data_IF_025660597730
#
_entry.id   IF_025660597730
#
_cell.length_a   1.000
_cell.length_b   1.000
_cell.length_c   1.000
_cell.angle_alpha   90.00
_cell.angle_beta   90.00
_cell.angle_gamma   90.00
#
_symmetry.space_group_name_H-M   'P 1'
#
loop_
_entity.id
_entity.type
_entity.pdbx_description
1 polymer ?
#
# COMPACT_ATOMS: atom_id res chain seq x y z
N UNK A 1 21.14 -29.51 52.14
CA UNK A 1 21.14 -29.08 53.57
C UNK A 1 21.92 -27.87 53.93
N UNK A 2 20.72 -26.89 54.86
CA UNK A 2 21.33 -25.83 55.54
C UNK A 2 22.47 -24.87 54.63
N UNK A 3 21.79 -23.20 54.02
CA UNK A 3 22.79 -22.49 54.07
C UNK A 3 23.38 -21.59 55.57
N UNK A 4 24.69 -21.08 55.79
CA UNK A 4 24.87 -20.42 56.90
C UNK A 4 25.33 -18.73 55.88
N UNK A 5 24.46 -17.44 56.35
CA UNK A 5 24.67 -16.29 55.84
C UNK A 5 25.56 -16.16 57.65
N UNK A 6 26.79 -15.06 57.08
CA UNK A 6 27.65 -14.36 57.56
C UNK A 6 27.60 -12.90 57.59
N UNK A 7 26.71 -11.99 58.85
CA UNK A 7 27.23 -10.62 58.72
C UNK A 7 28.46 -10.48 59.09
N UNK A 8 29.15 -9.45 59.09
CA UNK A 8 30.13 -8.83 59.73
C UNK A 8 29.75 -7.42 59.52
N UNK A 9 29.49 -6.71 60.60
CA UNK A 9 29.14 -5.18 61.09
C UNK A 9 30.41 -4.41 60.63
N UNK A 10 30.90 -3.53 60.60
CA UNK A 10 31.94 -2.68 60.98
C UNK A 10 31.89 -1.08 60.39
N UNK A 11 30.84 -0.22 61.78
CA UNK A 11 30.88 1.07 61.71
C UNK A 11 32.08 1.51 62.25
N UNK A 12 32.91 2.23 61.41
CA UNK A 12 32.41 3.76 61.56
C UNK A 12 34.01 4.57 61.54
N UNK A 13 34.18 5.95 60.87
CA UNK A 13 34.80 7.00 61.09
C UNK A 13 35.80 7.36 60.42
N UNK A 14 36.29 8.01 59.52
CA UNK A 14 36.86 9.27 59.87
C UNK A 14 36.06 10.52 59.08
N UNK A 15 35.93 11.38 59.11
CA UNK A 15 35.21 12.75 58.99
C UNK A 15 35.79 13.58 58.65
N UNK A 16 35.31 14.14 57.92
CA UNK A 16 34.96 15.81 56.41
C UNK A 16 36.36 16.28 56.44
N UNK A 17 36.65 16.69 54.91
CA UNK A 17 37.08 18.13 54.10
C UNK A 17 36.07 18.20 53.57
N UNK A 18 35.72 19.69 53.56
CA UNK A 18 34.71 20.47 53.22
C UNK A 18 35.08 20.97 51.84
N UNK A 19 34.41 21.11 50.78
CA UNK A 19 34.87 22.69 50.00
C UNK A 19 33.73 21.99 48.45
N UNK A 20 32.16 22.25 47.99
CA UNK A 20 31.83 23.07 47.18
C UNK A 20 31.94 21.77 45.68
N UNK A 21 30.40 21.72 45.60
CA UNK A 21 30.33 20.71 44.02
C UNK A 21 30.21 21.87 43.10
N UNK A 22 29.77 21.40 42.08
CA UNK A 22 28.58 21.37 41.51
C UNK A 22 27.92 20.41 40.45
N UNK A 23 27.06 19.51 41.18
CA UNK A 23 26.00 18.76 40.11
C UNK A 23 26.05 18.39 38.80
N UNK A 24 26.28 16.55 39.48
CA UNK A 24 25.19 15.64 38.74
C UNK A 24 24.11 15.99 37.52
N UNK A 25 24.72 14.94 36.62
CA UNK A 25 24.02 13.70 35.95
C UNK A 25 24.25 12.42 35.45
N UNK A 26 24.21 11.46 36.08
CA UNK A 26 23.94 10.16 35.24
C UNK A 26 23.04 10.18 35.12
N UNK A 27 22.28 9.48 34.01
CA UNK A 27 21.21 8.56 34.22
C UNK A 27 22.08 7.85 32.50
N UNK A 28 21.91 6.50 32.88
CA UNK A 28 22.00 5.60 31.80
C UNK A 28 20.94 4.54 31.71
N UNK A 29 20.06 5.02 30.31
CA UNK A 29 18.78 4.07 30.11
C UNK A 29 18.73 3.24 28.53
N UNK A 30 18.63 2.66 28.14
CA UNK A 30 17.89 1.65 27.43
C UNK A 30 17.07 2.35 26.31
N UNK A 31 17.19 1.78 25.32
CA UNK A 31 16.74 1.59 24.04
C UNK A 31 15.02 1.70 24.25
N UNK A 32 14.35 2.32 23.41
CA UNK A 32 12.65 1.53 22.90
C UNK A 32 13.29 2.67 21.52
N UNK A 33 13.07 1.55 20.52
CA UNK A 33 13.05 1.17 19.00
C UNK A 33 11.24 1.65 19.15
N UNK A 34 11.29 2.98 18.65
CA UNK A 34 9.90 3.64 18.15
C UNK A 34 9.93 2.81 16.62
N UNK A 35 9.50 1.38 16.90
CA UNK A 35 8.53 0.83 15.79
C UNK A 35 7.73 1.61 15.34
N UNK A 36 7.93 3.01 14.79
CA UNK A 36 6.35 2.90 14.19
C UNK A 36 5.47 1.79 13.20
N UNK A 37 5.05 1.93 13.94
CA UNK A 37 4.17 0.53 12.90
C UNK A 37 3.33 1.66 11.82
N UNK A 38 4.03 1.52 10.68
CA UNK A 38 3.39 2.20 9.53
C UNK A 38 2.42 1.53 9.20
N UNK A 39 1.24 1.94 9.78
CA UNK A 39 -0.25 1.04 9.40
C UNK A 39 0.06 1.87 7.83
N UNK A 40 0.07 0.76 7.13
CA UNK A 40 0.00 0.41 5.75
C UNK A 40 -1.33 0.31 5.13
N UNK A 41 -2.77 1.25 5.58
CA UNK A 41 -3.57 0.96 5.20
C UNK A 41 -3.86 1.41 3.45
N UNK A 42 -2.98 0.41 2.78
CA UNK A 42 -3.47 0.89 1.63
C UNK A 42 -5.25 0.34 1.15
N UNK A 43 -5.89 1.94 1.32
CA UNK A 43 -7.68 1.93 0.97
C UNK A 43 -7.53 2.35 0.03
N UNK A 44 -7.44 1.37 -1.34
CA UNK A 44 -8.21 1.30 -2.77
C UNK A 44 -9.81 2.20 -2.53
N UNK A 45 -9.77 3.20 -4.01
CA UNK A 45 -10.57 3.75 -3.40
C UNK A 45 -12.10 3.07 -4.55
N UNK A 46 -13.19 3.38 -4.02
CA UNK A 46 -13.90 2.27 -5.08
C UNK A 46 -15.29 3.72 -5.57
N UNK A 47 -15.37 3.53 -6.73
CA UNK A 47 -16.47 4.53 -6.98
C UNK A 47 -17.83 4.37 -6.42
N UNK A 48 -18.54 5.20 -6.02
CA UNK A 48 -20.08 4.87 -4.95
C UNK A 48 -20.90 4.39 -5.95
N UNK A 49 -20.98 3.89 -7.32
CA UNK A 49 -22.10 3.78 -7.95
C UNK A 49 -22.03 2.07 -8.28
N UNK A 50 -20.79 1.78 -7.54
CA UNK A 50 -20.69 0.15 -7.38
C UNK A 50 -21.58 -0.52 -6.28
N UNK A 51 -22.20 -1.29 -6.51
CA UNK A 51 -23.15 -2.06 -5.54
C UNK A 51 -22.10 -3.10 -4.91
N UNK A 52 -21.60 -2.95 -3.91
CA UNK A 52 -20.67 -3.78 -3.50
C UNK A 52 -20.96 -4.76 -2.35
N UNK A 53 -22.65 -5.30 -2.64
CA UNK A 53 -23.60 -6.00 -1.75
C UNK A 53 -24.40 -6.84 -2.58
N UNK A 54 -24.25 -6.71 -4.39
CA UNK A 54 -24.53 -7.33 -5.37
C UNK A 54 -23.77 -9.05 -5.51
N UNK A 55 -24.76 -9.53 -5.86
CA UNK A 55 -23.83 -10.97 -6.48
C UNK A 55 -23.81 -10.97 -7.93
N UNK A 56 -24.70 -9.76 -8.47
CA UNK A 56 -24.45 -9.80 -10.14
C UNK A 56 -22.66 -9.24 -10.57
N UNK A 57 -22.63 -10.10 -11.62
CA UNK A 57 -20.99 -9.68 -12.23
C UNK A 57 -21.14 -8.29 -12.33
N UNK A 58 -20.20 -8.02 -12.14
CA UNK A 58 -19.83 -6.30 -13.15
C UNK A 58 -18.47 -6.32 -13.73
N UNK A 59 -18.64 -5.29 -14.45
CA UNK A 59 -17.67 -5.13 -15.20
C UNK A 59 -16.76 -3.81 -14.71
N UNK A 60 -15.60 -3.73 -14.14
CA UNK A 60 -14.91 -3.02 -13.70
C UNK A 60 -13.41 -2.92 -14.39
N UNK A 61 -13.56 -1.35 -14.53
CA UNK A 61 -11.90 -0.90 -14.30
C UNK A 61 -11.26 -0.50 -13.08
N UNK A 62 -9.68 -1.42 -13.21
CA UNK A 62 -9.21 -1.17 -11.46
C UNK A 62 -7.64 -0.03 -12.19
N UNK A 63 -7.24 0.99 -11.22
CA UNK A 63 -6.27 1.58 -11.67
C UNK A 63 -5.31 1.50 -10.70
N UNK A 64 -4.29 1.17 -11.10
CA UNK A 64 -2.36 0.68 -10.11
C UNK A 64 -2.67 1.75 -9.96
N UNK A 65 -1.82 2.18 -8.83
CA UNK A 65 -0.84 3.34 -8.03
C UNK A 65 0.62 3.67 -8.37
N UNK A 66 1.08 3.06 -9.47
CA UNK A 66 2.10 2.66 -10.05
C UNK A 66 1.85 3.83 -11.72
N UNK A 67 2.28 4.66 -11.63
CA UNK A 67 2.12 5.65 -12.54
C UNK A 67 2.61 4.92 -13.94
N UNK A 68 1.99 5.45 -15.46
CA UNK A 68 2.69 5.05 -16.50
C UNK A 68 4.04 5.69 -16.84
N UNK A 69 4.81 4.35 -17.56
CA UNK A 69 6.65 5.20 -17.18
C UNK A 69 6.74 6.37 -17.60
N UNK A 70 5.92 6.77 -18.85
CA UNK A 70 6.49 8.06 -19.15
C UNK A 70 6.39 9.09 -18.31
N UNK A 71 4.97 9.08 -17.75
CA UNK A 71 4.20 9.45 -16.67
C UNK A 71 5.17 9.74 -15.40
N UNK A 72 5.64 8.86 -14.82
CA UNK A 72 6.52 8.91 -13.83
C UNK A 72 7.88 9.35 -13.97
N UNK A 73 8.48 9.36 -15.13
CA UNK A 73 9.77 10.10 -15.28
C UNK A 73 9.55 11.37 -15.66
N UNK A 74 8.23 12.35 -15.91
CA UNK A 74 8.46 13.36 -15.83
C UNK A 74 8.11 13.98 -14.68
N UNK A 75 7.20 12.96 -13.59
CA UNK A 75 6.63 13.52 -12.36
C UNK A 75 8.15 13.32 -11.88
N UNK A 76 9.50 12.30 -11.80
CA UNK A 76 10.47 12.18 -11.20
C UNK A 76 11.30 13.27 -11.45
N UNK A 77 11.59 13.34 -12.62
CA UNK A 77 12.12 14.76 -13.62
C UNK A 77 12.03 16.14 -12.73
N UNK A 78 10.76 16.84 -12.72
CA UNK A 78 10.14 17.92 -11.97
C UNK A 78 10.43 17.42 -10.87
N UNK A 79 10.39 16.39 -9.42
CA UNK A 79 11.07 16.62 -8.27
C UNK A 79 12.35 16.21 -8.63
N UNK A 80 13.67 16.90 -9.46
CA UNK A 80 14.88 16.86 -9.37
C UNK A 80 15.50 15.10 -8.98
N UNK A 81 14.83 13.86 -9.36
CA UNK A 81 14.95 12.17 -9.05
C UNK A 81 15.26 12.06 -10.39
N UNK A 82 16.07 11.69 -10.52
CA UNK A 82 16.83 10.61 -11.75
C UNK A 82 15.71 9.02 -11.73
N UNK A 83 14.98 8.87 -13.16
CA UNK A 83 14.45 7.94 -12.95
C UNK A 83 14.33 7.49 -14.43
N UNK A 84 14.88 6.70 -14.90
CA UNK A 84 14.71 6.14 -16.48
C UNK A 84 13.40 5.55 -16.51
N UNK A 85 13.67 5.79 -18.18
CA UNK A 85 12.38 4.95 -18.82
C UNK A 85 12.09 3.45 -18.58
N UNK A 86 13.58 3.06 -18.30
CA UNK A 86 13.52 1.52 -17.96
C UNK A 86 13.22 1.25 -16.66
N UNK A 87 13.22 1.49 -16.02
CA UNK A 87 13.31 1.48 -14.84
C UNK A 87 11.96 1.69 -14.50
N UNK A 88 11.27 2.83 -14.74
CA UNK A 88 9.86 3.45 -14.80
C UNK A 88 8.69 1.88 -15.73
N UNK A 89 9.18 1.52 -16.82
CA UNK A 89 8.45 0.41 -17.43
C UNK A 89 8.50 -0.68 -16.61
N UNK A 90 9.95 -1.25 -15.90
CA UNK A 90 10.06 -2.22 -15.15
C UNK A 90 9.03 -1.93 -13.86
N UNK A 91 9.15 -1.22 -13.45
CA UNK A 91 8.08 -0.71 -11.92
C UNK A 91 6.10 -0.79 -12.98
N UNK A 92 5.93 -0.64 -13.90
CA UNK A 92 4.89 -0.75 -14.74
C UNK A 92 4.63 -2.53 -14.51
N UNK A 93 5.63 -3.32 -15.18
CA UNK A 93 5.30 -4.59 -15.06
C UNK A 93 5.77 -5.49 -13.61
N UNK A 94 6.35 -4.81 -12.89
CA UNK A 94 6.11 -5.40 -11.53
C UNK A 94 4.50 -5.27 -10.97
N UNK A 95 3.90 -4.40 -11.09
CA UNK A 95 2.71 -3.84 -10.61
C UNK A 95 1.40 -4.58 -11.18
N UNK A 96 1.74 -5.11 -12.27
CA UNK A 96 0.62 -6.15 -13.12
C UNK A 96 1.29 -7.34 -12.39
N UNK A 97 2.14 -8.15 -12.08
CA UNK A 97 3.05 -9.14 -11.82
C UNK A 97 2.08 -9.44 -10.42
N UNK A 98 2.30 -8.44 -9.30
CA UNK A 98 1.56 -7.94 -7.75
C UNK A 98 0.32 -7.93 -7.74
N UNK A 99 -0.23 -7.36 -8.99
CA UNK A 99 -1.77 -7.70 -9.26
C UNK A 99 -2.26 -8.97 -9.42
N UNK A 100 -1.70 -9.83 -10.28
CA UNK A 100 -1.84 -11.00 -11.05
C UNK A 100 -1.43 -12.07 -9.69
N UNK A 101 -0.69 -11.72 -9.10
CA UNK A 101 -0.62 -12.29 -7.40
C UNK A 101 -1.50 -11.88 -6.52
N UNK A 102 -2.09 -10.78 -6.30
CA UNK A 102 -3.49 -10.75 -5.74
C UNK A 102 -4.56 -11.67 -6.35
N UNK A 103 -4.89 -11.79 -6.96
CA UNK A 103 -6.08 -12.42 -7.92
C UNK A 103 -5.94 -13.85 -7.27
N UNK A 104 -4.62 -14.32 -6.67
CA UNK A 104 -4.81 -15.79 -6.31
C UNK A 104 -5.96 -15.66 -4.80
N UNK A 105 -6.09 -14.51 -4.02
CA UNK A 105 -6.99 -14.71 -3.13
C UNK A 105 -8.85 -14.98 -4.16
N UNK A 106 -8.53 -14.98 -5.08
CA UNK A 106 -9.98 -15.03 -5.70
C UNK A 106 -10.07 -16.10 -6.47
N UNK A 107 -8.76 -16.52 -6.72
CA UNK A 107 -8.88 -18.37 -7.21
C UNK A 107 -8.94 -19.28 -5.80
N UNK A 108 -8.48 -19.25 -4.77
CA UNK A 108 -8.68 -19.40 -3.56
C UNK A 108 -9.63 -19.62 -2.98
N UNK A 109 -10.86 -18.52 -2.84
CA UNK A 109 -12.19 -18.55 -2.68
C UNK A 109 -13.20 -19.09 -3.87
N UNK A 110 -12.60 -19.63 -4.88
CA UNK A 110 -13.53 -20.05 -6.23
C UNK A 110 -14.36 -18.97 -6.95
N UNK A 111 -13.77 -18.06 -6.50
CA UNK A 111 -14.48 -16.85 -7.22
C UNK A 111 -14.26 -17.04 -8.93
N UNK A 112 -15.31 -17.01 -9.52
CA UNK A 112 -14.86 -16.56 -11.25
C UNK A 112 -14.75 -15.21 -11.92
N UNK A 113 -13.88 -14.86 -12.12
CA UNK A 113 -13.71 -13.32 -12.58
C UNK A 113 -12.84 -13.85 -14.12
N UNK A 114 -12.51 -12.42 -14.96
CA UNK A 114 -12.09 -12.67 -16.73
C UNK A 114 -11.85 -11.22 -16.45
N UNK A 115 -10.13 -11.19 -16.65
CA UNK A 115 -9.77 -9.97 -17.20
C UNK A 115 -9.97 -9.63 -18.23
N UNK A 116 -10.13 -8.53 -18.79
CA UNK A 116 -10.72 -8.10 -20.65
C UNK A 116 -9.48 -7.39 -20.90
N UNK A 117 -9.12 -6.31 -20.48
CA UNK A 117 -7.91 -5.56 -21.13
C UNK A 117 -7.19 -5.50 -19.86
N UNK A 118 -5.34 -5.56 -20.07
CA UNK A 118 -4.84 -4.96 -19.86
C UNK A 118 -3.67 -3.66 -19.87
N UNK A 119 -3.90 -2.45 -19.19
CA UNK A 119 -3.70 -1.55 -19.32
C UNK A 119 -1.95 -1.06 -18.91
N UNK A 120 -1.19 -0.91 -19.94
CA UNK A 120 0.39 -0.08 -19.40
C UNK A 120 1.18 1.20 -19.78
N UNK A 121 0.22 1.69 -21.09
CA UNK A 121 1.11 3.01 -21.52
C UNK A 121 0.46 4.71 -21.28
N UNK A 122 -1.02 4.79 -21.60
CA UNK A 122 -1.61 6.12 -21.22
C UNK A 122 -2.23 6.24 -19.72
N UNK A 123 -2.52 4.74 -19.88
CA UNK A 123 -3.15 4.27 -18.18
C UNK A 123 -2.57 2.66 -17.87
N UNK A 124 -2.36 2.46 -16.12
CA UNK A 124 -1.84 1.37 -15.51
C UNK A 124 -2.68 0.71 -14.71
N UNK A 125 -3.16 -0.38 -15.53
CA UNK A 125 -4.17 -1.13 -14.70
C UNK A 125 -4.74 -2.05 -15.14
N UNK A 126 -6.30 -2.81 -15.42
CA UNK A 126 -6.84 -3.08 -16.04
C UNK A 126 -8.22 -3.67 -16.39
N UNK A 127 -8.99 -3.72 -16.76
CA UNK A 127 -10.65 -4.42 -17.10
C UNK A 127 -10.88 -5.70 -16.63
N UNK A 128 -12.00 -6.22 -15.89
CA UNK A 128 -12.21 -7.07 -15.32
C UNK A 128 -13.45 -7.25 -15.04
N UNK A 129 -14.03 -8.15 -15.20
CA UNK A 129 -15.80 -9.34 -14.82
C UNK A 129 -15.37 -10.15 -13.80
N UNK A 130 -16.26 -9.75 -12.55
CA UNK A 130 -16.29 -10.50 -11.39
C UNK A 130 -17.67 -10.15 -10.36
N UNK A 131 -18.49 -11.00 -9.60
CA UNK A 131 -19.13 -10.41 -8.96
C UNK A 131 -18.77 -9.07 -7.91
N UNK A 132 -19.81 -8.62 -7.78
CA UNK A 132 -19.49 -7.33 -7.12
C UNK A 132 -19.42 -7.16 -5.78
N UNK A 133 -19.44 -8.50 -4.86
CA UNK A 133 -19.14 -7.98 -3.88
C UNK A 133 -17.91 -8.90 -3.49
N UNK A 134 -17.53 -9.38 -4.65
CA UNK A 134 -16.24 -9.97 -4.75
C UNK A 134 -14.86 -9.15 -4.68
N UNK A 135 -15.15 -7.91 -4.82
CA UNK A 135 -14.52 -6.02 -4.94
C UNK A 135 -13.67 -6.06 -3.65
N UNK A 136 -14.88 -6.84 -2.87
CA UNK A 136 -14.24 -6.38 -1.34
C UNK A 136 -12.88 -7.17 -1.00
N UNK A 137 -12.79 -7.84 -1.44
CA UNK A 137 -11.36 -8.90 -1.09
C UNK A 137 -10.17 -8.11 -1.47
N UNK A 138 -10.39 -7.51 -3.12
CA UNK A 138 -9.44 -6.81 -3.79
C UNK A 138 -8.92 -5.20 -2.87
N UNK A 139 -9.72 -4.70 -2.05
CA UNK A 139 -9.68 -3.34 -1.13
C UNK A 139 -8.40 -3.65 0.08
N UNK A 140 -8.22 -4.14 0.10
CA UNK A 140 -6.58 -4.11 1.29
C UNK A 140 -5.21 -4.24 0.13
N UNK A 141 -5.62 -4.39 -1.25
CA UNK A 141 -4.42 -4.59 -1.74
C UNK A 141 -3.50 -3.62 -2.19
N UNK A 142 -2.19 -3.20 -1.56
CA UNK A 142 -1.23 -1.68 -1.84
C UNK A 142 -0.73 -1.55 -3.47
N UNK A 143 -1.56 -2.40 -4.01
CA UNK A 143 -1.12 -2.22 -5.68
C UNK A 143 -2.28 -1.34 -6.48
N UNK A 144 -3.30 -1.16 -6.12
CA UNK A 144 -4.72 -0.61 -6.37
C UNK A 144 -4.75 0.51 -5.84
N UNK A 145 -5.14 1.49 -6.30
CA UNK A 145 -5.07 2.69 -6.53
C UNK A 145 -6.92 2.93 -6.25
N UNK A 146 -7.48 3.28 -7.49
CA UNK A 146 -8.91 2.93 -7.80
C UNK A 146 -9.67 2.15 -8.41
N UNK A 147 -10.77 2.03 -8.32
CA UNK A 147 -11.92 0.71 -8.91
C UNK A 147 -13.03 2.02 -9.70
N UNK A 148 -13.47 1.68 -11.07
CA UNK A 148 -14.40 2.39 -11.44
C UNK A 148 -15.64 1.23 -12.18
N UNK A 149 -16.65 1.70 -12.19
CA UNK A 149 -17.20 1.31 -13.35
C UNK A 149 -17.03 0.91 -15.16
N UNK A 150 -17.14 -0.25 -15.50
CA UNK A 150 -16.46 -0.20 -17.03
C UNK A 150 -18.31 0.38 -17.61
N UNK A 151 -18.36 1.39 -17.90
CA UNK A 151 -19.44 1.64 -18.92
C UNK A 151 -19.45 1.82 -20.10
N UNK A 152 -20.72 1.74 -20.58
CA UNK A 152 -20.44 1.43 -21.99
C UNK A 152 -21.47 3.09 -22.15
N UNK A 153 -20.91 3.95 -23.18
CA UNK A 153 -21.66 5.29 -23.75
C UNK A 153 -22.13 4.93 -24.71
N UNK A 154 -23.40 5.64 -24.85
CA UNK A 154 -24.08 5.81 -26.51
C UNK A 154 -24.07 7.09 -26.89
N UNK A 155 -23.90 7.01 -28.09
CA UNK A 155 -24.36 8.82 -28.88
C UNK A 155 -25.63 8.97 -28.97
N UNK A 156 -26.15 10.45 -28.86
CA UNK A 156 -27.93 10.57 -28.78
C UNK A 156 -27.46 12.02 -29.78
N UNK A 157 -28.07 12.23 -31.01
CA UNK A 157 -28.53 11.14 -31.60
C UNK A 157 -26.51 9.86 -31.96
N UNK A 158 -27.65 8.44 -32.12
CA UNK A 158 -26.65 7.34 -32.73
C UNK A 158 -26.01 8.06 -33.85
N UNK A 159 -25.00 7.25 -34.54
CA UNK A 159 -24.22 8.39 -35.23
C UNK A 159 -25.05 7.18 -36.59
N UNK A 160 -25.17 7.72 -37.18
CA UNK A 160 -25.60 6.78 -38.67
C UNK A 160 -24.78 6.34 -39.91
N UNK A 161 -24.22 5.43 -40.06
CA UNK A 161 -23.45 5.30 -41.30
C UNK A 161 -23.51 5.74 -42.58
N UNK A 162 -24.47 6.76 -42.74
CA UNK A 162 -24.59 7.73 -43.72
C UNK A 162 -23.97 9.03 -43.97
N UNK A 163 -23.87 9.05 -42.28
CA UNK A 163 -23.61 10.58 -41.79
C UNK A 163 -21.79 10.37 -41.58
N UNK A 164 -21.39 9.45 -42.18
CA UNK A 164 -19.51 9.50 -42.42
C UNK A 164 -19.37 9.03 -43.84
N UNK A 165 -20.40 9.46 -44.71
CA UNK A 165 -19.76 9.07 -45.78
C UNK A 165 -19.01 10.48 -46.87
#
# INVERSE_FOLDING_TARGET
>A
MFKKKSYCIALLIVVLIGGCQPNKSENVYQKEDKVVEKKMHSSAKVDPSIDLSSHQKVSIIIEFKTKPAKVAVLEAKAKGINLTLEEAKRQVEQSHQTFRKLLTVLDENKVSYKIEHTYKTAFNGVSMELPAHEINRLLGSSVISKIYPNKQIQLDPPINPSDQM
#
